data_IF_417030951586
#
_entry.id   IF_417030951586
#
_cell.length_a   1.000
_cell.length_b   1.000
_cell.length_c   1.000
_cell.angle_alpha   90.00
_cell.angle_beta   90.00
_cell.angle_gamma   90.00
#
_symmetry.space_group_name_H-M   'P 1'
#
loop_
_entity.id
_entity.type
_entity.pdbx_description
1 polymer ?
#
# COMPACT_ATOMS: atom_id res chain seq x y z
N UNK A 1 54.27 31.51 37.55
CA UNK A 1 52.47 31.49 37.38
C UNK A 1 51.85 32.64 36.71
N UNK A 2 51.33 33.18 35.31
CA UNK A 2 51.04 34.49 34.85
C UNK A 2 49.80 34.91 35.17
N UNK A 3 49.55 35.55 35.32
CA UNK A 3 48.43 37.31 35.56
C UNK A 3 47.99 37.73 34.01
N UNK A 4 46.92 37.57 34.07
CA UNK A 4 45.80 38.77 33.03
C UNK A 4 46.42 39.31 31.83
N UNK A 5 45.18 39.74 31.15
CA UNK A 5 44.70 40.84 30.61
C UNK A 5 45.38 40.77 28.76
N UNK A 6 44.64 41.77 27.98
CA UNK A 6 43.92 42.09 26.87
C UNK A 6 44.26 41.13 25.38
N UNK A 7 43.17 41.71 24.47
CA UNK A 7 42.50 42.81 24.12
C UNK A 7 42.22 42.91 22.71
N UNK A 8 40.93 42.95 21.86
CA UNK A 8 40.71 44.11 20.68
C UNK A 8 40.27 43.36 19.92
N UNK A 9 39.02 43.56 19.20
CA UNK A 9 38.52 43.45 18.19
C UNK A 9 38.80 44.20 16.69
N UNK A 10 38.24 44.00 15.80
CA UNK A 10 38.64 43.19 14.45
C UNK A 10 39.00 44.87 13.47
N UNK A 11 39.52 44.39 11.97
CA UNK A 11 39.57 45.07 11.30
C UNK A 11 39.11 44.32 9.71
N UNK A 12 38.01 45.43 9.20
CA UNK A 12 37.81 45.70 8.05
C UNK A 12 38.54 46.24 6.78
N UNK A 13 38.02 45.71 6.13
CA UNK A 13 38.34 46.37 4.56
C UNK A 13 38.55 45.70 3.51
N UNK A 14 37.21 45.48 2.26
CA UNK A 14 36.98 46.22 1.61
C UNK A 14 37.46 46.94 0.04
N UNK A 15 37.24 46.16 -1.24
CA UNK A 15 37.23 46.73 -2.28
C UNK A 15 38.45 46.61 -3.18
N UNK A 16 37.71 45.52 -3.98
CA UNK A 16 38.03 46.38 -5.88
C UNK A 16 37.55 45.49 -7.03
N UNK A 17 36.99 45.41 -7.94
CA UNK A 17 36.66 44.66 -8.86
C UNK A 17 37.58 45.01 -9.98
N UNK A 18 37.79 44.11 -11.07
CA UNK A 18 38.28 44.41 -12.23
C UNK A 18 37.77 42.97 -13.09
N UNK A 19 36.82 44.18 -13.99
CA UNK A 19 36.42 43.06 -15.14
C UNK A 19 36.92 42.98 -16.18
N UNK A 20 37.15 41.81 -16.65
CA UNK A 20 38.09 41.59 -18.08
C UNK A 20 36.98 40.61 -18.86
N UNK A 21 36.66 41.88 -19.80
CA UNK A 21 35.98 41.13 -21.61
C UNK A 21 36.86 40.44 -22.17
N UNK A 22 36.60 39.01 -22.44
CA UNK A 22 37.49 38.31 -23.20
C UNK A 22 36.42 37.95 -24.84
N UNK A 23 36.53 38.36 -25.91
CA UNK A 23 35.41 38.01 -27.32
C UNK A 23 36.48 37.00 -27.55
N UNK A 24 35.29 36.22 -27.91
CA UNK A 24 35.98 35.05 -28.98
C UNK A 24 34.94 34.24 -30.00
N UNK A 25 35.50 35.04 -31.29
CA UNK A 25 35.06 35.29 -32.11
C UNK A 25 34.62 33.56 -32.64
N UNK A 26 33.52 33.04 -33.01
CA UNK A 26 33.42 31.57 -33.71
C UNK A 26 33.64 31.58 -35.21
N UNK A 27 34.27 30.71 -35.73
CA UNK A 27 34.78 30.71 -37.55
C UNK A 27 34.00 29.01 -37.10
N UNK A 28 32.77 29.16 -38.10
CA UNK A 28 32.33 27.56 -38.56
C UNK A 28 32.98 27.02 -39.58
N UNK A 29 33.12 25.64 -38.78
CA UNK A 29 33.62 24.42 -39.90
C UNK A 29 32.93 23.64 -39.73
N UNK A 30 31.86 23.37 -41.04
CA UNK A 30 30.69 22.32 -41.06
C UNK A 30 31.49 21.11 -41.15
N UNK A 31 31.24 19.92 -40.56
CA UNK A 31 31.06 18.37 -40.60
C UNK A 31 29.90 18.14 -40.87
N UNK A 32 29.95 17.19 -41.82
CA UNK A 32 28.64 16.56 -42.58
C UNK A 32 28.35 15.67 -41.21
N UNK A 33 26.94 15.75 -41.00
CA UNK A 33 26.31 14.85 -40.33
C UNK A 33 25.91 13.30 -41.22
N UNK A 34 26.59 12.54 -40.61
CA UNK A 34 26.11 11.59 -41.34
C UNK A 34 24.47 11.07 -40.35
N UNK A 35 24.21 10.75 -41.47
CA UNK A 35 22.47 10.48 -41.00
C UNK A 35 22.49 8.88 -40.86
N UNK A 36 22.40 8.57 -39.34
CA UNK A 36 21.73 7.69 -38.82
C UNK A 36 20.42 7.36 -38.84
N UNK A 37 19.37 6.94 -40.06
CA UNK A 37 18.32 6.42 -39.88
C UNK A 37 17.92 6.09 -38.24
N UNK A 38 17.52 6.78 -37.77
CA UNK A 38 16.81 6.36 -36.86
C UNK A 38 15.30 5.91 -37.16
N UNK A 39 15.57 4.56 -36.86
CA UNK A 39 14.29 3.79 -36.98
C UNK A 39 13.02 4.19 -36.04
N UNK A 40 12.13 5.46 -36.32
CA UNK A 40 10.95 5.85 -36.03
C UNK A 40 10.19 4.97 -35.30
N UNK A 41 10.56 3.81 -34.57
CA UNK A 41 9.65 2.88 -34.21
C UNK A 41 9.27 3.34 -32.58
N UNK A 42 8.02 4.32 -33.03
CA UNK A 42 7.08 4.38 -32.01
C UNK A 42 6.52 3.06 -31.55
N UNK A 43 6.28 2.98 -30.47
CA UNK A 43 5.65 1.73 -29.76
C UNK A 43 4.43 1.67 -30.78
N UNK A 44 4.02 0.79 -31.30
CA UNK A 44 2.67 0.22 -31.75
C UNK A 44 1.65 0.39 -30.24
N UNK A 45 1.39 1.54 -30.18
CA UNK A 45 0.40 1.47 -29.41
C UNK A 45 -0.60 0.18 -29.44
N UNK A 46 -0.57 -0.61 -28.86
CA UNK A 46 -2.13 -1.54 -28.88
C UNK A 46 -3.49 -1.03 -29.40
N UNK A 47 -3.79 -0.83 -29.85
CA UNK A 47 -5.25 0.14 -30.74
C UNK A 47 -6.43 -1.20 -30.30
N UNK A 48 -6.00 -1.21 -29.28
CA UNK A 48 -6.91 -2.14 -28.21
C UNK A 48 -7.24 -1.97 -26.63
N UNK A 49 -5.75 -1.44 -26.24
CA UNK A 49 -5.35 -1.05 -24.76
C UNK A 49 -6.71 -1.36 -23.64
N UNK A 50 -6.16 -2.90 -23.13
CA UNK A 50 -6.89 -2.94 -21.97
C UNK A 50 -6.40 -2.05 -20.97
N UNK A 51 -6.57 -1.33 -19.98
CA UNK A 51 -6.42 -0.62 -18.94
C UNK A 51 -5.61 -1.49 -17.66
N UNK A 52 -5.10 -0.98 -17.01
CA UNK A 52 -4.76 -2.16 -16.18
C UNK A 52 -5.66 -1.90 -14.60
N UNK A 53 -6.31 -2.91 -14.19
CA UNK A 53 -7.01 -2.91 -12.76
C UNK A 53 -5.84 -3.42 -11.72
N UNK A 54 -6.01 -2.87 -10.61
CA UNK A 54 -5.56 -3.54 -9.40
C UNK A 54 -6.81 -4.94 -9.24
N UNK A 55 -6.02 -6.25 -8.49
CA UNK A 55 -6.43 -7.30 -7.97
C UNK A 55 -6.31 -7.33 -6.41
N UNK A 56 -5.27 -7.04 -5.83
CA UNK A 56 -4.77 -6.94 -4.88
C UNK A 56 -3.83 -6.21 -4.60
N UNK A 57 -3.93 -5.34 -3.50
CA UNK A 57 -2.43 -4.60 -2.59
C UNK A 57 -1.72 -4.59 -1.47
N UNK A 58 -1.14 -4.58 -0.97
CA UNK A 58 -0.67 -4.26 0.49
C UNK A 58 0.12 -2.94 0.43
N UNK A 59 0.04 -2.39 1.31
CA UNK A 59 0.90 -0.81 1.66
C UNK A 59 2.64 -1.65 1.89
N UNK A 60 3.46 -0.74 1.38
CA UNK A 60 4.44 -1.14 2.07
C UNK A 60 4.80 -0.62 2.96
N UNK A 61 5.67 -1.44 4.42
CA UNK A 61 6.49 -1.27 5.52
C UNK A 61 7.64 -1.13 5.42
N UNK A 62 8.27 -0.34 6.68
CA UNK A 62 9.87 -0.16 6.54
C UNK A 62 9.99 -1.79 7.20
N UNK A 63 11.21 -2.52 6.83
CA UNK A 63 11.84 -3.60 7.28
C UNK A 63 11.88 -3.68 8.89
N UNK A 64 11.25 -5.01 9.50
CA UNK A 64 11.27 -5.59 10.56
C UNK A 64 11.90 -6.71 10.79
N UNK A 65 12.81 -7.16 9.77
CA UNK A 65 13.59 -8.50 10.01
C UNK A 65 14.64 -8.40 9.44
N UNK A 66 15.56 -9.49 9.61
CA UNK A 66 16.72 -9.48 9.04
C UNK A 66 16.41 -10.11 7.25
N UNK A 67 17.27 -10.07 6.38
CA UNK A 67 17.23 -9.41 5.27
C UNK A 67 17.04 -11.42 4.76
N UNK A 68 17.16 -11.98 3.50
CA UNK A 68 16.83 -12.86 2.90
C UNK A 68 18.41 -13.28 2.41
N UNK A 69 19.06 -14.22 2.35
CA UNK A 69 20.07 -14.80 1.54
C UNK A 69 19.78 -16.59 0.86
N UNK A 70 19.93 -16.60 -1.00
CA UNK A 70 19.37 -17.68 -1.38
C UNK A 70 18.94 -18.59 -0.87
N UNK A 71 17.10 -17.58 -0.87
CA UNK A 71 16.04 -18.07 -0.24
C UNK A 71 14.76 -17.35 -1.67
N UNK A 72 13.87 -18.86 -1.68
CA UNK A 72 12.99 -18.60 -2.08
C UNK A 72 11.67 -18.04 -1.33
N UNK A 73 10.79 -17.22 -1.39
CA UNK A 73 9.80 -16.68 -0.87
C UNK A 73 8.60 -17.02 -1.93
N UNK A 74 7.77 -17.21 -1.34
CA UNK A 74 6.30 -17.53 -1.93
C UNK A 74 5.32 -17.12 -1.15
N UNK A 75 4.67 -16.43 -1.45
CA UNK A 75 3.83 -15.31 -1.07
C UNK A 75 2.25 -15.63 -1.60
N UNK A 76 1.21 -15.68 -0.55
CA UNK A 76 -0.18 -15.76 -0.68
C UNK A 76 -0.64 -14.89 -0.88
N UNK A 77 -1.64 -14.23 -1.79
CA UNK A 77 -2.32 -13.25 -2.36
C UNK A 77 -4.19 -13.57 -2.41
N UNK A 78 -4.73 -13.00 -2.02
CA UNK A 78 -6.32 -12.92 -2.24
C UNK A 78 -6.69 -12.09 -3.46
N UNK A 79 -7.04 -12.50 -4.35
CA UNK A 79 -7.66 -11.74 -5.62
C UNK A 79 -9.23 -10.92 -5.57
N UNK A 80 -9.27 -10.02 -5.51
CA UNK A 80 -10.65 -9.59 -5.71
C UNK A 80 -11.28 -9.53 -7.30
N UNK A 81 -10.80 -9.55 -8.60
CA UNK A 81 -11.16 -9.22 -9.84
C UNK A 81 -10.42 -10.76 -10.54
N UNK A 82 -10.93 -10.94 -11.67
CA UNK A 82 -10.23 -11.47 -12.63
C UNK A 82 -9.69 -11.44 -14.08
N UNK A 83 -8.87 -11.85 -14.23
CA UNK A 83 -8.39 -11.63 -15.54
C UNK A 83 -7.68 -12.65 -16.72
N UNK A 84 -7.86 -12.73 -17.51
CA UNK A 84 -7.03 -13.40 -18.46
C UNK A 84 -5.11 -13.09 -18.63
N UNK A 85 -4.94 -12.50 -18.14
CA UNK A 85 -3.33 -12.19 -18.09
C UNK A 85 -3.22 -11.17 -16.88
N UNK A 86 -2.00 -11.66 -15.43
CA UNK A 86 -1.84 -11.29 -14.56
C UNK A 86 -0.14 -10.19 -14.94
N UNK A 87 -0.15 -9.21 -13.79
CA UNK A 87 1.34 -8.40 -13.48
C UNK A 87 1.29 -8.24 -12.22
N UNK A 88 2.73 -8.24 -12.02
CA UNK A 88 2.85 -8.04 -10.42
C UNK A 88 3.65 -6.42 -10.04
N UNK A 89 3.67 -6.02 -9.05
CA UNK A 89 4.43 -4.69 -8.75
C UNK A 89 4.82 -5.06 -7.67
N UNK A 90 6.45 -4.82 -7.31
CA UNK A 90 7.39 -5.08 -6.61
C UNK A 90 8.11 -3.97 -6.01
N UNK A 91 8.11 -3.80 -4.78
CA UNK A 91 8.42 -2.46 -4.18
C UNK A 91 10.01 -2.70 -3.62
N UNK A 92 11.00 -1.77 -3.12
CA UNK A 92 12.03 -1.71 -2.40
C UNK A 92 12.01 -0.46 -2.10
N UNK A 93 10.77 0.02 -1.64
CA UNK A 93 10.30 1.63 -1.02
C UNK A 93 11.85 1.85 0.44
N UNK A 94 11.64 0.79 0.94
CA UNK A 94 12.49 1.12 1.87
C UNK A 94 13.95 0.15 2.51
N UNK A 95 14.22 -0.34 1.16
CA UNK A 95 15.32 -0.40 1.38
C UNK A 95 16.46 0.16 1.24
N UNK A 96 17.72 -0.54 2.02
CA UNK A 96 18.84 0.19 2.03
C UNK A 96 19.97 0.26 0.96
N UNK A 97 19.41 -0.82 -0.23
CA UNK A 97 20.55 -1.45 -0.88
C UNK A 97 19.86 -2.35 -2.13
N UNK A 98 19.77 -2.02 -3.70
CA UNK A 98 19.69 -2.50 -4.85
C UNK A 98 19.34 -4.36 -4.49
N UNK A 99 18.06 -4.73 -4.56
CA UNK A 99 17.71 -6.33 -3.96
C UNK A 99 17.75 -7.38 -5.51
N UNK A 100 19.05 -8.10 -5.61
CA UNK A 100 18.90 -8.45 -7.07
C UNK A 100 17.53 -9.64 -6.89
N UNK A 101 16.79 -9.70 -7.94
CA UNK A 101 15.47 -11.30 -8.05
C UNK A 101 16.08 -11.80 -9.28
N UNK A 102 16.28 -13.29 -9.20
CA UNK A 102 16.89 -14.27 -10.09
C UNK A 102 15.89 -15.46 -10.66
N UNK A 103 14.18 -14.45 -10.73
CA UNK A 103 13.68 -15.81 -11.02
C UNK A 103 12.02 -15.10 -10.20
N UNK A 104 10.80 -15.11 -11.04
CA UNK A 104 10.10 -14.85 -10.49
C UNK A 104 8.73 -15.41 -11.06
N UNK A 105 7.75 -16.25 -10.19
CA UNK A 105 6.85 -16.94 -10.64
C UNK A 105 5.16 -16.51 -10.25
N UNK A 106 4.41 -17.14 -10.86
CA UNK A 106 3.09 -16.77 -10.14
C UNK A 106 2.17 -17.96 -11.01
N UNK A 107 0.92 -18.17 -9.59
CA UNK A 107 0.34 -19.73 -10.52
C UNK A 107 -0.83 -19.52 -9.53
N UNK A 108 -1.82 -20.58 -9.44
CA UNK A 108 -2.88 -20.05 -8.50
C UNK A 108 -2.58 -21.33 -7.49
N UNK A 109 -2.93 -21.33 -6.07
CA UNK A 109 -2.80 -21.93 -4.76
C UNK A 109 -3.36 -23.27 -4.74
N UNK A 110 -2.49 -24.34 -4.57
CA UNK A 110 -3.27 -25.49 -4.37
C UNK A 110 -3.00 -25.93 -2.89
N UNK A 111 -3.15 -26.67 -2.55
CA UNK A 111 -2.82 -27.33 -0.96
C UNK A 111 -1.65 -26.48 0.18
N UNK A 112 -1.39 -25.76 0.59
CA UNK A 112 -0.33 -25.59 1.75
C UNK A 112 0.66 -24.65 0.21
N UNK A 113 1.53 -24.79 0.25
CA UNK A 113 2.76 -24.03 -0.59
C UNK A 113 2.38 -24.80 -1.70
N UNK A 114 2.31 -25.32 -2.54
CA UNK A 114 1.82 -25.97 -3.67
C UNK A 114 0.84 -25.01 -4.77
N UNK A 115 1.25 -25.24 -6.08
CA UNK A 115 0.96 -24.68 -7.23
C UNK A 115 -0.42 -25.73 -7.79
N UNK A 116 -1.59 -25.26 -7.99
CA UNK A 116 -2.51 -25.70 -8.61
C UNK A 116 -2.23 -25.46 -10.05
N UNK A 117 -2.06 -26.38 -10.99
CA UNK A 117 -1.84 -26.02 -12.60
C UNK A 117 -0.53 -25.73 -13.19
N UNK A 118 -0.87 -24.33 -13.86
CA UNK A 118 0.47 -23.81 -14.27
C UNK A 118 1.08 -23.06 -13.56
N UNK A 119 2.49 -22.95 -13.17
CA UNK A 119 3.52 -22.15 -12.53
C UNK A 119 3.74 -21.18 -14.07
N UNK A 120 3.60 -19.70 -13.72
CA UNK A 120 3.91 -19.00 -15.07
C UNK A 120 5.33 -18.22 -14.54
N UNK A 121 6.38 -18.61 -15.69
CA UNK A 121 7.63 -17.27 -15.24
C UNK A 121 7.24 -16.01 -15.58
N UNK A 122 7.53 -15.13 -14.67
CA UNK A 122 7.42 -14.13 -15.04
C UNK A 122 8.64 -13.12 -15.19
N UNK A 123 8.75 -12.00 -16.36
CA UNK A 123 10.07 -11.07 -17.20
C UNK A 123 9.68 -9.75 -16.21
N UNK A 124 10.56 -9.14 -16.75
CA UNK A 124 10.65 -7.35 -16.97
C UNK A 124 11.98 -6.98 -18.06
N UNK A 125 11.16 -6.52 -18.53
CA UNK A 125 11.76 -5.86 -19.78
C UNK A 125 11.89 -7.04 -20.54
N UNK A 126 11.49 -7.53 -20.87
CA UNK A 126 11.61 -9.41 -21.44
C UNK A 126 12.95 -10.40 -20.70
N UNK A 127 13.28 -9.56 -19.71
CA UNK A 127 14.47 -10.44 -18.74
C UNK A 127 13.59 -11.37 -17.90
N UNK A 128 14.47 -12.39 -17.16
CA UNK A 128 13.77 -13.35 -16.40
C UNK A 128 14.14 -13.24 -15.17
N UNK A 129 14.66 -12.31 -15.02
CA UNK A 129 14.79 -11.41 -13.34
C UNK A 129 15.41 -10.03 -13.35
N UNK A 130 15.42 -9.92 -12.56
CA UNK A 130 15.86 -7.91 -11.86
C UNK A 130 16.19 -7.45 -11.19
N UNK A 131 17.25 -6.15 -11.02
CA UNK A 131 17.19 -5.81 -9.64
C UNK A 131 16.56 -4.58 -9.34
N UNK A 132 15.56 -5.09 -8.40
CA UNK A 132 15.11 -3.75 -7.61
C UNK A 132 15.71 -2.52 -6.76
N UNK A 133 15.89 -1.32 -7.52
CA UNK A 133 16.83 -0.39 -7.18
C UNK A 133 16.23 -0.07 -5.47
N UNK A 134 17.44 0.72 -4.79
CA UNK A 134 16.94 1.41 -3.78
C UNK A 134 15.87 2.45 -3.61
N UNK A 135 15.08 2.16 -2.90
CA UNK A 135 13.81 3.24 -2.06
C UNK A 135 12.59 3.35 -3.66
N UNK A 136 12.88 2.45 -4.54
CA UNK A 136 12.28 1.79 -6.03
C UNK A 136 11.25 0.83 -6.08
N UNK A 137 10.39 0.89 -7.45
CA UNK A 137 9.74 -0.31 -7.57
C UNK A 137 9.92 -0.57 -9.02
N UNK A 138 9.48 -2.46 -9.18
CA UNK A 138 9.37 -2.61 -10.46
C UNK A 138 7.84 -3.47 -10.63
N UNK A 139 7.37 -2.93 -11.47
CA UNK A 139 6.35 -3.55 -12.07
C UNK A 139 6.94 -4.75 -13.67
N UNK A 140 6.16 -6.28 -13.20
CA UNK A 140 6.44 -7.23 -14.37
C UNK A 140 5.98 -6.94 -15.59
N UNK A 141 6.33 -7.70 -16.42
CA UNK A 141 5.73 -7.99 -18.11
C UNK A 141 4.77 -8.43 -17.55
N UNK A 142 3.46 -8.30 -18.71
CA UNK A 142 2.35 -9.07 -18.47
C UNK A 142 2.38 -10.47 -18.55
N UNK A 143 1.80 -11.58 -17.98
CA UNK A 143 2.22 -13.00 -17.67
C UNK A 143 0.56 -13.45 -18.17
N UNK A 144 0.63 -14.18 -19.13
CA UNK A 144 -0.53 -15.16 -19.47
C UNK A 144 -0.73 -16.20 -18.55
N UNK A 145 -2.19 -16.22 -17.26
CA UNK A 145 -2.45 -16.68 -16.42
C UNK A 145 -3.66 -16.40 -16.45
N UNK A 146 -4.54 -17.35 -17.05
CA UNK A 146 -5.94 -17.13 -16.20
C UNK A 146 -6.28 -17.10 -14.59
N UNK A 147 -6.93 -15.78 -14.25
CA UNK A 147 -6.95 -15.73 -12.60
C UNK A 147 -8.02 -15.45 -12.66
N UNK A 148 -9.14 -16.54 -11.84
CA UNK A 148 -10.06 -16.15 -11.26
C UNK A 148 -10.48 -14.90 -10.53
N UNK A 149 -11.75 -14.62 -10.43
CA UNK A 149 -12.14 -13.73 -8.93
C UNK A 149 -12.00 -14.65 -7.68
N UNK A 150 -11.74 -13.94 -6.83
CA UNK A 150 -11.93 -14.52 -5.15
C UNK A 150 -10.66 -16.00 -5.03
N UNK A 151 -10.09 -15.52 -6.18
CA UNK A 151 -8.90 -16.90 -5.81
C UNK A 151 -7.47 -16.61 -5.20
N UNK A 152 -7.15 -17.49 -4.70
CA UNK A 152 -5.45 -17.49 -3.68
C UNK A 152 -4.61 -17.43 -5.17
N UNK A 153 -3.62 -16.78 -5.52
CA UNK A 153 -2.27 -16.81 -6.44
C UNK A 153 -1.12 -17.18 -5.01
N UNK A 154 -0.30 -17.97 -5.76
CA UNK A 154 1.52 -18.13 -5.00
C UNK A 154 2.20 -17.03 -6.01
N UNK A 155 2.91 -16.17 -5.22
CA UNK A 155 3.90 -15.63 -6.24
C UNK A 155 5.44 -15.67 -5.39
N UNK A 156 6.22 -16.63 -6.31
CA UNK A 156 7.39 -16.86 -5.73
C UNK A 156 8.40 -15.79 -6.32
N UNK A 157 9.35 -15.66 -5.75
CA UNK A 157 10.55 -14.73 -5.31
C UNK A 157 11.68 -15.44 -5.19
N UNK A 158 12.60 -15.70 -6.02
CA UNK A 158 13.91 -16.14 -5.17
C UNK A 158 15.03 -15.23 -5.50
N UNK A 159 15.58 -14.84 -4.49
CA UNK A 159 16.95 -13.88 -3.55
C UNK A 159 17.73 -14.91 -3.45
N UNK A 160 18.81 -14.69 -4.58
CA UNK A 160 20.24 -15.50 -4.47
C UNK A 160 21.14 -14.64 -3.69
N UNK A 161 21.14 -13.52 -3.38
CA UNK A 161 22.17 -12.94 -2.12
C UNK A 161 21.41 -12.31 -1.27
N UNK A 162 22.38 -11.64 -0.31
CA UNK A 162 21.70 -11.27 1.19
C UNK A 162 20.88 -9.72 0.69
N UNK A 163 19.64 -10.00 1.20
CA UNK A 163 18.48 -8.77 0.84
C UNK A 163 18.96 -7.23 1.41
N UNK A 164 19.48 -7.56 2.68
CA UNK A 164 19.92 -7.08 3.55
C UNK A 164 18.18 -6.79 4.42
N UNK A 165 17.98 -6.04 5.17
CA UNK A 165 16.36 -5.81 5.87
C UNK A 165 15.48 -5.54 4.79
N UNK A 166 14.39 -5.91 4.42
CA UNK A 166 13.39 -6.32 3.03
C UNK A 166 12.30 -5.31 3.57
N UNK A 167 11.76 -4.09 2.50
CA UNK A 167 10.87 -3.67 2.25
C UNK A 167 9.51 -4.89 2.27
N UNK A 168 8.54 -4.61 3.42
CA UNK A 168 7.62 -5.79 3.20
C UNK A 168 6.34 -5.36 3.99
N UNK A 169 5.27 -5.98 3.91
CA UNK A 169 3.94 -5.63 4.69
C UNK A 169 3.65 -7.02 5.62
N UNK A 170 4.54 -6.93 6.68
CA UNK A 170 4.97 -7.86 7.72
C UNK A 170 4.82 -7.29 9.33
N UNK A 171 4.58 -6.43 9.22
CA UNK A 171 4.12 -5.89 10.98
C UNK A 171 2.98 -6.46 11.82
N UNK A 172 3.21 -7.28 13.03
CA UNK A 172 2.92 -7.97 13.65
C UNK A 172 1.77 -9.29 12.93
N UNK A 173 2.18 -9.93 11.84
CA UNK A 173 1.58 -10.38 10.90
C UNK A 173 0.18 -9.82 10.21
N UNK A 174 0.08 -8.87 10.45
CA UNK A 174 -1.34 -8.26 10.09
C UNK A 174 -1.29 -8.89 8.32
N UNK A 175 -0.60 -9.45 7.60
CA UNK A 175 -1.09 -9.97 6.38
C UNK A 175 -1.98 -11.01 6.73
N UNK A 176 -2.19 -11.66 7.71
CA UNK A 176 -3.75 -12.31 7.98
C UNK A 176 -3.38 -13.35 6.98
N UNK A 177 -1.97 -13.91 6.31
CA UNK A 177 -2.25 -14.56 5.22
C UNK A 177 -0.93 -15.77 5.41
N UNK A 178 -0.89 -16.80 5.69
CA UNK A 178 -0.05 -17.89 5.50
C UNK A 178 0.88 -17.87 4.24
N UNK A 179 2.30 -17.20 3.99
CA UNK A 179 3.00 -17.48 3.01
C UNK A 179 4.78 -18.14 3.35
N UNK A 180 4.99 -18.83 2.56
CA UNK A 180 6.24 -19.73 2.74
C UNK A 180 7.59 -19.16 2.55
N UNK A 181 8.90 -19.77 3.18
CA UNK A 181 9.55 -19.69 2.47
C UNK A 181 10.78 -21.19 2.93
N UNK A 182 11.21 -20.87 1.31
CA UNK A 182 12.16 -22.06 1.25
C UNK A 182 13.92 -21.79 0.79
N UNK A 183 14.71 -22.44 1.18
CA UNK A 183 16.29 -22.42 0.98
C UNK A 183 16.51 -22.79 -0.13
N UNK A 184 17.70 -21.72 -0.56
CA UNK A 184 17.70 -22.32 -1.98
C UNK A 184 16.45 -21.79 -3.45
N UNK A 185 16.73 -21.86 -4.31
CA UNK A 185 15.87 -21.92 -5.31
C UNK A 185 14.70 -22.51 -5.79
N UNK A 186 13.33 -22.59 -5.38
CA UNK A 186 12.57 -23.06 -5.48
C UNK A 186 11.23 -22.31 -6.17
N UNK A 187 11.92 -20.90 -6.97
CA UNK A 187 10.82 -20.66 -7.22
C UNK A 187 9.82 -20.94 -8.35
N UNK A 188 10.09 -22.05 -9.27
CA UNK A 188 9.62 -22.63 -10.41
C UNK A 188 9.05 -23.97 -9.65
N UNK A 189 8.98 -24.43 -8.38
CA UNK A 189 9.06 -25.78 -8.02
C UNK A 189 7.02 -25.93 -8.10
N UNK A 190 6.36 -26.59 -8.48
CA UNK A 190 4.94 -26.81 -8.23
C UNK A 190 4.58 -27.58 -7.07
N UNK A 191 5.20 -28.47 -6.42
CA UNK A 191 5.28 -28.94 -4.96
C UNK A 191 5.59 -27.96 -4.43
N UNK A 192 5.06 -28.20 -3.16
CA UNK A 192 4.93 -27.25 -1.51
C UNK A 192 6.26 -27.71 -0.75
N UNK A 193 6.89 -28.83 -0.97
CA UNK A 193 7.64 -29.56 0.35
C UNK A 193 8.84 -28.86 -0.01
N UNK A 194 9.40 -28.72 -0.71
CA UNK A 194 10.72 -27.38 -0.45
C UNK A 194 10.71 -26.12 0.69
N UNK A 195 9.05 -25.93 0.81
CA UNK A 195 8.92 -24.64 1.66
C UNK A 195 8.32 -24.83 3.34
N UNK A 196 9.87 -25.14 3.53
CA UNK A 196 9.35 -25.76 5.14
C UNK A 196 9.57 -24.41 6.04
N UNK A 197 9.51 -23.37 5.78
CA UNK A 197 9.63 -21.92 6.68
C UNK A 197 8.26 -21.03 6.28
N UNK A 198 7.50 -21.00 7.31
CA UNK A 198 6.31 -19.97 7.40
C UNK A 198 6.25 -18.35 7.68
N UNK A 199 5.42 -17.85 7.38
CA UNK A 199 5.93 -16.07 7.51
C UNK A 199 3.94 -15.80 7.81
N UNK A 200 4.02 -14.91 8.16
CA UNK A 200 2.50 -13.95 8.07
C UNK A 200 2.56 -12.72 7.12
N UNK A 201 3.64 -12.34 6.47
CA UNK A 201 4.47 -11.43 5.63
C UNK A 201 4.34 -11.24 4.38
N UNK A 202 3.78 -10.28 3.15
CA UNK A 202 4.56 -9.98 1.97
C UNK A 202 5.83 -9.18 2.54
N UNK A 203 6.81 -9.84 1.35
CA UNK A 203 7.89 -8.96 1.24
C UNK A 203 8.16 -8.77 -0.49
N UNK A 204 8.37 -7.33 -0.37
CA UNK A 204 8.71 -6.97 -1.78
C UNK A 204 7.40 -7.32 -2.71
N UNK A 205 6.62 -7.63 -2.47
CA UNK A 205 5.05 -7.60 -3.25
C UNK A 205 3.98 -6.93 -2.98
N UNK A 206 3.60 -5.45 -3.39
CA UNK A 206 3.17 -4.37 -3.05
C UNK A 206 1.85 -4.75 -4.22
N UNK A 207 1.41 -5.27 -5.50
CA UNK A 207 0.78 -5.19 -6.05
C UNK A 207 0.57 -6.51 -6.79
N UNK A 208 -1.00 -6.88 -7.39
CA UNK A 208 -1.23 -7.65 -8.42
C UNK A 208 -2.24 -7.22 -9.29
N UNK A 209 -1.89 -6.82 -10.38
CA UNK A 209 -3.34 -6.24 -11.52
C UNK A 209 -3.44 -7.62 -12.91
N UNK A 210 -4.69 -7.36 -13.16
CA UNK A 210 -5.19 -7.74 -14.32
C UNK A 210 -5.78 -6.88 -15.38
N UNK A 211 -5.58 -7.22 -16.54
CA UNK A 211 -6.39 -6.21 -17.30
C UNK A 211 -7.77 -6.31 -17.56
N UNK A 212 -8.40 -5.00 -17.62
CA UNK A 212 -10.02 -4.03 -17.56
C UNK A 212 -9.91 -2.96 -18.62
N UNK A 213 -11.40 -3.31 -18.70
CA UNK A 213 -11.55 -2.54 -20.55
C UNK A 213 -12.10 -0.64 -19.53
N UNK A 214 -12.28 -0.67 -17.90
CA UNK A 214 -11.87 0.70 -17.35
C UNK A 214 -11.00 0.87 -16.10
N UNK A 215 -10.50 1.42 -15.93
CA UNK A 215 -10.26 1.80 -14.44
C UNK A 215 -11.09 1.45 -13.56
N UNK A 216 -11.38 0.36 -12.41
CA UNK A 216 -12.15 -0.59 -12.25
C UNK A 216 -11.50 -1.00 -10.22
N UNK A 217 -10.83 -0.37 -9.70
CA UNK A 217 -10.12 -0.30 -8.34
C UNK A 217 -10.89 0.73 -7.39
N UNK A 218 -11.03 0.29 -6.07
CA UNK A 218 -11.42 0.65 -5.36
C UNK A 218 -10.26 0.91 -4.42
N UNK A 219 -9.80 1.69 -3.61
CA UNK A 219 -8.20 1.39 -2.64
C UNK A 219 -9.19 1.76 -1.15
N UNK A 220 -9.13 0.53 -0.14
CA UNK A 220 -9.28 0.81 0.95
C UNK A 220 -8.32 1.68 1.74
N UNK A 221 -7.79 3.05 1.96
CA UNK A 221 -7.08 3.46 2.26
C UNK A 221 -6.96 4.01 4.08
N UNK A 222 -6.12 3.13 4.79
CA UNK A 222 -6.30 3.50 6.59
C UNK A 222 -5.20 2.83 7.28
N UNK A 223 -5.39 2.47 8.54
CA UNK A 223 -4.89 2.15 9.90
C UNK A 223 -4.92 0.55 9.79
N UNK A 224 -4.95 -0.11 11.03
CA UNK A 224 -4.58 -1.40 11.72
C UNK A 224 -6.34 -2.23 11.10
N UNK A 225 -7.54 -1.16 11.15
CA UNK A 225 -8.58 -1.71 11.23
C UNK A 225 -9.10 -1.84 9.52
N UNK A 226 -8.18 -0.73 8.99
CA UNK A 226 -8.32 -1.21 7.51
C UNK A 226 -7.18 -2.13 6.90
N UNK A 227 -6.16 -2.51 7.43
CA UNK A 227 -5.07 -3.44 7.58
C UNK A 227 -5.43 -4.97 7.35
N UNK A 228 -6.70 -4.97 8.61
CA UNK A 228 -7.63 -5.95 9.20
C UNK A 228 -6.86 -6.81 10.25
N UNK A 229 -6.50 -6.42 11.61
CA UNK A 229 -5.83 -6.78 12.50
C UNK A 229 -7.25 -7.17 13.62
N UNK A 230 -7.06 -8.34 14.03
CA UNK A 230 -8.47 -9.04 14.73
C UNK A 230 -8.74 -10.07 13.58
N UNK A 231 -8.85 -10.02 12.21
CA UNK A 231 -9.18 -10.92 11.48
C UNK A 231 -8.26 -12.79 11.65
N UNK A 232 -9.70 -13.85 11.60
CA UNK A 232 -8.76 -15.17 11.52
C UNK A 232 -7.85 -15.19 10.42
N UNK A 233 -6.83 -15.76 10.66
CA UNK A 233 -5.93 -16.28 9.60
C UNK A 233 -6.12 -16.73 8.46
N UNK A 234 -5.60 -16.78 7.32
CA UNK A 234 -6.15 -17.65 6.40
C UNK A 234 -7.03 -17.60 6.14
N UNK A 235 -8.28 -16.53 6.06
CA UNK A 235 -9.84 -16.90 5.85
C UNK A 235 -10.10 -15.71 4.86
N UNK A 236 -9.76 -14.51 4.70
CA UNK A 236 -9.66 -13.02 3.96
C UNK A 236 -10.80 -12.98 4.62
N UNK A 237 -11.09 -12.57 5.82
CA UNK A 237 -12.16 -11.85 6.39
C UNK A 237 -12.06 -10.29 6.93
N UNK A 238 -11.30 -10.04 5.78
CA UNK A 238 -10.58 -8.47 6.68
C UNK A 238 -12.06 -7.37 5.81
N UNK A 239 -12.65 -6.18 6.02
CA UNK A 239 -13.59 -5.79 4.92
C UNK A 239 -12.91 -5.44 3.97
N UNK A 240 -11.74 -5.41 3.67
CA UNK A 240 -11.33 -5.17 2.24
C UNK A 240 -11.92 -6.33 1.27
N UNK A 241 -11.50 -7.90 1.91
CA UNK A 241 -11.62 -8.77 1.09
C UNK A 241 -13.45 -8.88 1.05
N UNK A 242 -14.57 -8.75 2.40
CA UNK A 242 -15.69 -8.65 2.31
C UNK A 242 -16.32 -7.55 1.05
N UNK A 243 -15.27 -6.84 1.09
CA UNK A 243 -15.98 -5.77 0.14
C UNK A 243 -15.94 -6.45 -1.03
N UNK A 244 -14.58 -7.08 -1.64
CA UNK A 244 -14.20 -7.59 -2.75
C UNK A 244 -15.43 -9.00 -3.25
N UNK A 245 -15.68 -9.56 -2.20
CA UNK A 245 -16.91 -10.95 -2.21
C UNK A 245 -18.12 -10.08 -2.49
N UNK A 246 -18.33 -8.76 -2.40
CA UNK A 246 -20.06 -8.02 -2.55
C UNK A 246 -19.67 -7.33 -3.91
N UNK A 247 -18.67 -6.76 -4.51
CA UNK A 247 -18.54 -6.46 -5.80
C UNK A 247 -18.70 -7.81 -6.97
N UNK A 248 -17.51 -8.69 -6.27
CA UNK A 248 -17.18 -9.69 -7.39
C UNK A 248 -18.71 -10.10 -7.81
N UNK A 249 -19.87 -10.11 -6.75
CA UNK A 249 -21.24 -10.84 -7.13
C UNK A 249 -22.20 -9.63 -7.82
N UNK A 250 -21.66 -8.70 -8.27
CA UNK A 250 -22.27 -7.28 -9.01
C UNK A 250 -22.16 -7.92 -10.45
N UNK A 251 -22.94 -7.71 -11.44
CA UNK A 251 -22.76 -7.78 -12.67
C UNK A 251 -22.02 -7.17 -13.28
N UNK A 252 -21.10 -7.57 -14.91
CA UNK A 252 -20.01 -6.76 -15.53
C UNK A 252 -20.84 -5.76 -15.88
N UNK A 253 -20.71 -4.19 -16.07
CA UNK A 253 -18.89 -4.31 -15.95
C UNK A 253 -18.98 -3.69 -14.45
N UNK A 254 -19.83 -3.77 -13.68
CA UNK A 254 -19.72 -3.12 -12.18
C UNK A 254 -18.89 -3.49 -10.89
N UNK A 255 -18.06 -4.62 -11.62
CA UNK A 255 -17.05 -5.28 -10.72
C UNK A 255 -15.79 -4.34 -10.44
N UNK A 256 -15.45 -4.18 -9.62
CA UNK A 256 -14.28 -3.19 -9.11
C UNK A 256 -13.32 -4.19 -8.40
N UNK A 257 -11.81 -4.20 -8.73
CA UNK A 257 -10.54 -4.54 -8.04
C UNK A 257 -10.62 -3.75 -6.57
N UNK A 258 -10.22 -4.69 -5.61
CA UNK A 258 -10.08 -4.12 -4.47
C UNK A 258 -8.05 -4.19 -3.70
N UNK A 259 -7.52 -2.82 -3.32
CA UNK A 259 -6.62 -2.72 -3.10
C UNK A 259 -6.46 -2.72 -1.26
N UNK A 260 -6.37 -3.04 -0.61
CA UNK A 260 -5.84 -2.53 0.76
C UNK A 260 -4.44 -2.18 0.96
N UNK A 261 -4.64 -0.56 1.02
CA UNK A 261 -3.66 0.21 1.87
C UNK A 261 -3.58 0.56 3.66
N UNK A 262 -4.16 -0.57 3.94
CA UNK A 262 -3.85 -0.46 5.37
C UNK A 262 -2.88 -0.46 6.19
N UNK A 263 -2.37 -0.06 7.02
CA UNK A 263 -1.08 -0.41 8.05
C UNK A 263 -1.22 -0.01 9.55
N UNK A 264 -1.23 -0.62 9.82
CA UNK A 264 -1.16 -1.09 11.55
C UNK A 264 -0.39 0.16 12.22
N UNK A 265 -1.10 0.31 13.18
CA UNK A 265 -0.73 2.13 13.29
C UNK A 265 -0.62 3.04 13.00
N UNK A 266 -1.39 3.23 11.70
CA UNK A 266 -0.71 4.55 10.89
C UNK A 266 -1.50 5.49 11.74
N UNK A 267 -0.88 6.39 10.97
CA UNK A 267 -1.53 8.18 11.05
C UNK A 267 -1.60 8.98 10.92
N UNK A 268 -2.89 9.61 10.36
CA UNK A 268 -3.51 10.08 9.06
C UNK A 268 -2.09 11.73 9.34
N UNK A 269 -1.89 12.45 10.25
CA UNK A 269 -1.18 13.41 10.20
C UNK A 269 0.49 13.53 10.21
N UNK A 270 0.81 11.97 10.97
CA UNK A 270 2.55 12.15 11.39
C UNK A 270 2.63 10.92 10.95
N UNK A 271 4.29 10.59 10.77
CA UNK A 271 5.01 9.28 10.81
C UNK A 271 4.65 8.52 12.45
N UNK A 272 3.83 7.44 12.37
CA UNK A 272 3.84 7.13 13.63
C UNK A 272 5.46 6.61 13.95
N UNK A 273 5.49 6.29 15.31
CA UNK A 273 6.72 5.25 15.97
C UNK A 273 6.56 4.00 15.87
N UNK A 274 5.01 3.79 15.83
CA UNK A 274 4.54 2.31 15.98
C UNK A 274 5.34 1.57 15.07
N UNK A 275 5.08 0.35 14.92
CA UNK A 275 4.26 -0.73 13.56
C UNK A 275 5.30 -0.46 12.49
N UNK A 276 6.63 -0.54 12.44
CA UNK A 276 7.38 -0.15 11.68
C UNK A 276 7.88 1.64 11.13
N UNK A 277 7.54 2.00 12.10
CA UNK A 277 7.61 4.40 11.79
C UNK A 277 7.11 4.03 10.49
N UNK A 278 5.96 3.72 10.30
CA UNK A 278 4.86 4.15 8.87
C UNK A 278 4.32 5.62 8.73
N UNK A 279 5.12 6.29 7.35
CA UNK A 279 4.67 7.74 6.96
C UNK A 279 3.07 7.91 7.34
N UNK A 280 2.92 9.06 7.38
CA UNK A 280 1.32 9.62 7.80
C UNK A 280 0.71 9.33 6.64
N UNK A 281 -0.82 8.61 6.60
CA UNK A 281 -1.59 8.94 5.51
C UNK A 281 -1.72 9.62 4.83
N UNK A 282 -0.97 11.05 4.64
CA UNK A 282 -0.62 12.15 4.23
C UNK A 282 0.32 12.02 3.05
N UNK A 283 1.39 11.46 3.88
CA UNK A 283 2.18 11.02 3.07
C UNK A 283 3.02 10.18 2.04
N UNK A 284 1.86 9.43 2.11
CA UNK A 284 1.70 8.10 1.28
C UNK A 284 0.63 8.06 0.25
N UNK A 285 -0.17 8.81 -0.16
CA UNK A 285 -1.04 9.15 -1.04
C UNK A 285 -0.13 9.14 -2.48
N UNK A 286 0.50 9.46 -2.75
CA UNK A 286 1.50 9.33 -4.31
C UNK A 286 1.42 7.58 -4.17
N UNK A 287 2.09 7.15 -3.42
CA UNK A 287 2.49 5.97 -3.35
C UNK A 287 1.53 4.70 -3.57
N UNK A 288 0.69 4.98 -2.21
CA UNK A 288 -0.30 3.81 -1.98
C UNK A 288 -1.61 4.03 -2.72
N UNK A 289 -2.31 5.07 -3.71
CA UNK A 289 -3.02 5.48 -4.44
C UNK A 289 -2.89 5.91 -5.70
N UNK A 290 -2.15 7.22 -5.87
CA UNK A 290 -1.90 7.71 -7.61
C UNK A 290 -1.04 6.95 -8.65
N UNK A 291 -0.32 6.28 -7.82
CA UNK A 291 0.33 5.35 -8.35
C UNK A 291 -0.01 4.06 -9.02
N UNK A 292 -1.00 3.09 -8.29
CA UNK A 292 -1.86 2.13 -8.10
C UNK A 292 -2.55 2.10 -9.85
N UNK A 293 -2.74 1.02 -9.61
CA UNK A 293 -3.17 0.57 -11.24
C UNK A 293 -5.01 0.76 -11.23
N UNK A 294 -5.57 1.66 -11.96
CA UNK A 294 -6.98 1.60 -12.21
C UNK A 294 -7.84 2.36 -10.99
N UNK A 295 -6.86 2.64 -10.00
CA UNK A 295 -8.24 3.71 -8.88
C UNK A 295 -9.10 4.94 -9.58
N UNK A 296 -10.26 4.25 -9.14
CA UNK A 296 -11.11 5.37 -9.40
C UNK A 296 -11.94 5.68 -8.02
N UNK A 297 -11.96 5.40 -6.73
CA UNK A 297 -12.38 5.51 -5.56
C UNK A 297 -11.61 4.79 -4.55
N UNK A 298 -11.24 5.61 -3.32
CA UNK A 298 -10.92 5.56 -2.21
C UNK A 298 -12.05 5.53 -1.35
N UNK A 299 -11.92 4.68 0.07
CA UNK A 299 -12.13 4.32 1.16
C UNK A 299 -11.54 5.56 2.04
N UNK A 300 -11.58 6.30 2.72
CA UNK A 300 -10.81 6.64 3.82
C UNK A 300 -11.63 6.58 5.01
N UNK A 301 -10.50 5.53 5.66
CA UNK A 301 -10.32 5.32 7.14
C UNK A 301 -9.10 5.42 8.26
N UNK A 302 -9.23 6.57 8.62
CA UNK A 302 -8.25 6.90 9.48
C UNK A 302 -8.47 8.42 10.37
N UNK A 303 -7.43 7.98 11.98
CA UNK A 303 -7.91 8.93 12.83
C UNK A 303 -7.73 8.35 14.01
N UNK A 304 -7.80 7.04 14.40
CA UNK A 304 -8.28 6.26 15.38
C UNK A 304 -6.55 6.38 16.13
N UNK A 305 -5.38 6.05 15.71
CA UNK A 305 -4.13 6.38 16.14
C UNK A 305 -3.52 7.58 16.23
N UNK A 306 -4.37 8.74 15.54
CA UNK A 306 -3.75 10.14 16.01
C UNK A 306 -5.10 10.67 17.27
N UNK A 307 -5.59 10.26 17.22
CA UNK A 307 -6.37 10.26 19.16
C UNK A 307 -6.00 9.65 20.26
N UNK A 308 -5.94 8.56 19.83
CA UNK A 308 -5.56 7.15 20.28
C UNK A 308 -4.06 6.63 20.98
N UNK A 309 -3.21 7.18 19.92
CA UNK A 309 -1.91 7.17 19.64
C UNK A 309 -0.84 8.12 21.25
N UNK A 310 0.40 8.29 20.71
CA UNK A 310 1.09 9.12 20.72
C UNK A 310 0.90 10.27 20.90
N UNK A 311 0.07 10.79 20.16
CA UNK A 311 0.32 12.39 19.68
C UNK A 311 -1.41 13.27 20.40
N UNK A 312 -2.04 12.43 20.37
CA UNK A 312 -3.33 12.67 21.17
C UNK A 312 -3.91 14.27 20.16
N UNK A 313 -3.92 14.00 18.77
CA UNK A 313 -4.83 15.40 17.92
C UNK A 313 -6.51 15.41 18.24
N UNK A 314 -6.04 17.20 18.02
CA UNK A 314 -7.50 17.32 18.32
C UNK A 314 -8.15 17.21 17.06
N UNK A 315 -9.95 17.51 17.28
CA UNK A 315 -10.65 17.17 16.30
C UNK A 315 -10.32 18.25 15.10
N UNK A 316 -9.71 19.18 14.84
CA UNK A 316 -9.80 20.65 14.06
C UNK A 316 -8.46 20.01 13.25
N UNK A 317 -7.30 19.58 13.98
CA UNK A 317 -6.34 18.98 13.17
C UNK A 317 -7.01 17.76 12.15
N UNK A 318 -7.23 16.86 12.85
CA UNK A 318 -7.95 15.69 12.25
C UNK A 318 -9.15 16.25 10.91
N UNK A 319 -9.81 17.11 10.85
CA UNK A 319 -10.72 17.43 10.00
C UNK A 319 -9.72 17.97 8.88
N UNK A 320 -8.88 18.93 9.25
CA UNK A 320 -8.23 19.51 8.28
C UNK A 320 -7.29 18.70 7.56
N UNK A 321 -6.64 17.26 8.07
CA UNK A 321 -5.69 16.74 7.51
C UNK A 321 -6.79 15.44 6.52
N UNK A 322 -8.27 15.35 6.67
CA UNK A 322 -8.83 14.57 6.26
C UNK A 322 -9.29 15.56 5.04
N UNK A 323 -9.96 16.64 4.93
CA UNK A 323 -10.27 17.23 4.11
C UNK A 323 -9.40 17.49 2.83
N UNK A 324 -7.72 17.45 3.26
CA UNK A 324 -6.93 17.94 2.56
C UNK A 324 -6.20 16.55 1.78
N UNK A 325 -6.41 15.31 2.58
CA UNK A 325 -6.71 13.88 1.63
C UNK A 325 -8.05 14.03 0.39
N UNK A 326 -8.79 14.05 1.15
CA UNK A 326 -10.13 14.20 0.14
C UNK A 326 -9.97 15.22 -1.16
N UNK A 327 -9.38 16.56 -0.19
CA UNK A 327 -8.97 17.45 -1.74
C UNK A 327 -7.86 17.20 -2.46
N UNK A 328 -6.78 16.41 -2.24
CA UNK A 328 -5.85 16.01 -3.24
C UNK A 328 -6.31 14.77 -4.12
N UNK A 329 -7.12 13.99 -3.75
CA UNK A 329 -7.61 12.71 -4.34
C UNK A 329 -8.65 13.54 -5.62
N UNK A 330 -9.40 14.21 -5.23
CA UNK A 330 -10.67 14.60 -6.15
C UNK A 330 -9.41 15.56 -7.15
N UNK A 331 -8.90 16.12 -7.01
CA UNK A 331 -7.90 16.76 -8.04
C UNK A 331 -7.20 16.22 -8.80
N UNK A 332 -7.30 14.89 -8.61
CA UNK A 332 -7.17 13.73 -9.89
C UNK A 332 -8.01 12.95 -9.85
N UNK A 333 -9.53 13.45 -9.93
CA UNK A 333 -9.97 13.26 -10.23
C UNK A 333 -10.53 11.63 -9.29
N UNK A 334 -10.54 11.50 -8.49
CA UNK A 334 -10.37 9.56 -7.51
C UNK A 334 -11.81 10.23 -6.71
N UNK A 335 -13.10 9.84 -6.90
CA UNK A 335 -14.04 9.58 -6.04
C UNK A 335 -13.32 9.25 -4.41
N UNK A 336 -13.72 10.11 -3.07
CA UNK A 336 -13.23 9.75 -2.23
C UNK A 336 -14.45 9.47 -1.26
N UNK A 337 -14.83 8.43 -0.35
CA UNK A 337 -15.69 8.04 0.63
C UNK A 337 -14.97 8.16 1.97
N UNK A 338 -15.62 9.20 2.43
CA UNK A 338 -15.31 9.41 4.07
C UNK A 338 -15.85 8.31 4.87
N UNK A 339 -14.69 7.89 5.39
CA UNK A 339 -15.38 6.83 6.69
C UNK A 339 -15.18 7.38 8.19
N UNK A 340 -16.22 7.07 8.71
CA UNK A 340 -16.62 7.56 10.27
C UNK A 340 -15.53 6.58 11.51
N UNK A 341 -14.83 7.47 11.89
CA UNK A 341 -13.53 6.22 13.22
C UNK A 341 -14.73 5.66 13.77
N UNK A 342 -14.17 4.49 14.14
CA UNK A 342 -14.82 3.21 14.50
C UNK A 342 -14.80 3.56 16.00
N UNK A 343 -15.96 2.73 16.60
CA UNK A 343 -16.47 2.93 18.59
C UNK A 343 -14.53 2.41 19.41
N UNK A 344 -14.01 3.08 20.23
CA UNK A 344 -13.34 2.34 20.66
C UNK A 344 -13.64 2.94 22.47
N UNK A 345 -14.21 2.99 22.91
CA UNK A 345 -14.66 3.67 24.37
C UNK A 345 -14.23 2.28 25.49
N UNK A 346 -13.63 2.17 26.25
CA UNK A 346 -12.93 1.10 27.43
C UNK A 346 -12.28 0.17 26.90
N UNK A 347 -11.26 0.50 25.55
CA UNK A 347 -10.12 -0.34 25.26
C UNK A 347 -9.57 0.46 26.31
N UNK A 348 -8.13 -0.77 27.21
CA UNK A 348 -7.19 -0.08 27.77
C UNK A 348 -6.30 1.25 27.18
N UNK A 349 -5.62 1.89 27.82
CA UNK A 349 -5.06 2.51 27.70
C UNK A 349 -5.16 3.93 27.06
N UNK A 350 -4.68 4.52 25.90
CA UNK A 350 -5.16 5.94 25.65
C UNK A 350 -6.59 6.14 24.88
N UNK A 351 -6.53 4.54 24.17
CA UNK A 351 -7.42 5.11 23.21
C UNK A 351 -9.05 4.47 23.86
N UNK A 352 -9.31 4.31 24.56
CA UNK A 352 -10.35 4.10 25.35
C UNK A 352 -11.60 4.97 26.37
N UNK A 353 -11.06 6.33 26.29
CA UNK A 353 -10.94 7.43 27.07
C UNK A 353 -12.35 8.12 26.63
N UNK A 354 -12.43 8.86 27.66
CA UNK A 354 -13.88 9.91 27.52
C UNK A 354 -12.97 11.05 26.15
N UNK A 355 -12.13 11.78 26.47
CA UNK A 355 -11.33 12.33 25.93
C UNK A 355 -11.46 11.84 24.39
N UNK A 356 -11.08 10.66 23.88
CA UNK A 356 -11.21 9.92 22.92
C UNK A 356 -11.92 10.16 22.40
N UNK A 357 -13.65 9.66 22.81
CA UNK A 357 -14.69 9.44 22.59
C UNK A 357 -15.00 10.44 21.99
N UNK A 358 -14.97 12.14 22.62
CA UNK A 358 -15.23 13.48 21.98
C UNK A 358 -14.77 14.07 21.21
N UNK A 359 -13.47 13.81 21.34
CA UNK A 359 -12.71 14.25 19.78
C UNK A 359 -13.50 13.40 18.70
N UNK A 360 -13.38 11.60 18.47
CA UNK A 360 -13.91 11.32 17.82
C UNK A 360 -15.68 11.38 17.12
N UNK A 361 -16.45 11.63 18.28
CA UNK A 361 -17.47 12.22 18.19
C UNK A 361 -18.08 13.76 16.85
N UNK A 362 -17.15 14.47 17.48
CA UNK A 362 -16.47 15.71 16.80
C UNK A 362 -16.08 15.68 14.82
N UNK A 363 -15.21 14.59 14.91
CA UNK A 363 -14.63 14.32 13.89
C UNK A 363 -15.79 13.29 13.01
N UNK A 364 -16.51 13.01 13.44
CA UNK A 364 -17.47 12.11 12.76
C UNK A 364 -18.91 12.98 12.51
N UNK A 365 -19.09 13.33 13.38
CA UNK A 365 -20.39 14.37 12.81
C UNK A 365 -20.02 15.22 11.93
N UNK A 366 -18.67 15.79 11.72
CA UNK A 366 -18.06 16.69 10.55
C UNK A 366 -18.47 15.47 9.43
N UNK A 367 -17.81 14.09 9.21
CA UNK A 367 -17.75 13.39 8.34
C UNK A 367 -19.04 13.00 8.21
N UNK A 368 -19.69 12.79 8.32
CA UNK A 368 -21.38 12.96 7.93
C UNK A 368 -21.89 13.94 7.53
N UNK A 369 -21.63 15.36 8.11
CA UNK A 369 -22.06 16.54 7.39
C UNK A 369 -21.57 17.18 6.87
N UNK A 370 -20.56 17.08 6.67
CA UNK A 370 -19.45 17.86 5.52
C UNK A 370 -19.60 17.36 4.14
N UNK A 371 -19.83 18.40 3.02
CA UNK A 371 -19.86 18.16 2.26
C UNK A 371 -18.49 17.83 1.06
N UNK A 372 -17.93 17.64 1.81
CA UNK A 372 -15.66 17.05 1.93
C UNK A 372 -15.50 16.09 1.36
N UNK A 373 -16.56 15.27 0.91
CA UNK A 373 -16.69 13.44 0.12
C UNK A 373 -17.73 13.55 -0.85
N UNK A 374 -17.50 12.28 -1.58
CA UNK A 374 -18.50 12.08 -2.55
C UNK A 374 -19.69 11.18 -2.37
N UNK A 375 -19.40 10.61 -1.31
CA UNK A 375 -19.99 9.88 0.21
C UNK A 375 -19.49 9.54 1.17
N UNK A 376 -20.40 8.69 2.35
CA UNK A 376 -19.99 8.49 3.32
C UNK A 376 -19.94 7.24 3.63
N UNK A 377 -18.86 6.30 4.31
CA UNK A 377 -19.17 5.12 4.64
C UNK A 377 -19.33 5.04 6.67
N UNK A 378 -20.69 4.67 7.33
CA UNK A 378 -20.82 5.19 8.38
C UNK A 378 -20.07 4.26 9.22
N UNK A 379 -18.76 3.87 9.35
CA UNK A 379 -18.62 2.11 9.86
C UNK A 379 -18.91 2.47 11.48
N UNK A 380 -18.57 3.93 12.35
CA UNK A 380 -19.17 3.88 13.62
C UNK A 380 -20.58 2.79 13.78
N UNK A 381 -21.63 3.78 12.74
CA UNK A 381 -22.98 3.07 13.21
C UNK A 381 -22.91 1.66 12.55
N UNK A 382 -22.03 1.28 11.68
CA UNK A 382 -21.93 -0.26 11.59
C UNK A 382 -21.73 -1.10 12.65
N UNK A 383 -20.58 -0.66 13.34
CA UNK A 383 -19.96 -1.31 14.60
C UNK A 383 -20.80 -1.15 15.78
N UNK A 384 -21.13 0.00 16.33
CA UNK A 384 -21.24 0.86 17.99
C UNK A 384 -22.37 -0.49 18.08
N UNK A 385 -22.54 -0.74 19.26
CA UNK A 385 -23.21 -1.42 20.47
C UNK A 385 -23.89 0.13 20.37
N UNK A 386 -25.75 -1.10 20.25
CA UNK A 386 -27.22 -0.21 20.35
C UNK A 386 -26.96 0.41 21.63
N UNK A 387 -26.74 -0.31 22.70
CA UNK A 387 -26.63 -0.27 24.57
C UNK A 387 -25.63 0.91 25.31
N UNK A 388 -24.68 0.88 24.46
CA UNK A 388 -23.42 1.52 24.64
C UNK A 388 -22.53 2.38 23.21
N UNK A 389 -23.36 3.11 22.35
CA UNK A 389 -22.86 3.77 21.29
C UNK A 389 -20.85 3.88 20.87
N UNK A 390 -20.72 3.78 21.90
CA UNK A 390 -19.21 4.42 22.10
C UNK A 390 -18.21 3.07 22.67
N UNK A 391 -18.87 2.09 22.23
CA UNK A 391 -18.35 0.46 22.27
C UNK A 391 -18.11 -0.31 21.06
N UNK A 392 -17.42 -1.21 20.50
CA UNK A 392 -17.69 -1.63 19.41
C UNK A 392 -18.85 -2.77 20.67
N UNK A 393 -19.82 -3.48 19.43
CA UNK A 393 -20.86 -4.28 19.70
C UNK A 393 -19.98 -5.65 19.80
N UNK A 394 -20.25 -5.90 21.05
CA UNK A 394 -20.12 -7.15 21.50
C UNK A 394 -19.49 -8.20 20.31
N UNK A 395 -20.16 -8.96 19.74
CA UNK A 395 -20.07 -9.98 18.66
C UNK A 395 -19.26 -9.53 17.53
N UNK A 396 -19.12 -8.02 17.33
CA UNK A 396 -18.51 -7.45 16.34
C UNK A 396 -16.67 -7.42 17.03
N UNK A 397 -16.53 -7.33 18.29
CA UNK A 397 -14.95 -7.07 18.61
C UNK A 397 -14.23 -8.21 19.22
N UNK A 398 -13.12 -7.82 18.65
CA UNK A 398 -11.85 -9.28 18.27
C UNK A 398 -11.29 -9.22 19.94
N UNK A 399 -11.81 -8.83 20.63
CA UNK A 399 -11.75 -9.06 22.28
C UNK A 399 -11.12 -7.75 23.00
N UNK A 400 -10.32 -6.34 21.76
CA UNK A 400 -9.32 -5.84 22.10
C UNK A 400 -10.24 -4.54 22.69
N UNK A 401 -11.48 -4.24 22.22
CA UNK A 401 -12.21 -3.15 22.12
C UNK A 401 -12.12 -1.86 21.03
N UNK A 402 -10.86 -2.52 20.38
CA UNK A 402 -10.51 -1.87 19.10
C UNK A 402 -11.00 -1.93 17.32
N UNK A 403 -10.58 -3.41 17.75
CA UNK A 403 -10.55 -3.91 16.50
C UNK A 403 -11.43 -4.88 16.33
N UNK A 404 -12.03 -4.69 14.82
CA UNK A 404 -13.31 -5.39 14.25
C UNK A 404 -12.99 -7.23 14.36
N UNK A 405 -13.87 -7.83 14.50
CA UNK A 405 -13.83 -9.61 14.26
C UNK A 405 -14.45 -9.67 12.94
N UNK A 406 -14.19 -10.60 12.47
CA UNK A 406 -14.76 -10.93 11.55
C UNK A 406 -15.81 -10.81 11.13
N UNK A 407 -16.97 -10.77 11.80
CA UNK A 407 -18.15 -10.64 12.15
C UNK A 407 -18.39 -8.77 11.58
N UNK A 408 -17.87 -8.22 12.54
CA UNK A 408 -17.59 -6.97 12.32
C UNK A 408 -16.64 -6.57 11.08
N UNK A 409 -15.67 -6.69 10.54
CA UNK A 409 -15.55 -6.76 9.27
C UNK A 409 -16.34 -6.91 7.95
N UNK A 410 -16.92 -7.83 8.33
CA UNK A 410 -18.30 -8.32 7.34
C UNK A 410 -19.34 -7.07 7.40
N UNK A 411 -20.00 -6.60 8.74
CA UNK A 411 -20.84 -5.47 8.86
C UNK A 411 -20.62 -4.50 8.09
N UNK A 412 -19.02 -3.96 8.46
CA UNK A 412 -18.16 -2.97 7.95
C UNK A 412 -18.60 -2.86 6.11
N UNK A 413 -18.04 -4.37 5.66
CA UNK A 413 -18.30 -4.60 4.20
C UNK A 413 -19.63 -3.80 3.33
N UNK A 414 -20.21 -4.35 4.74
CA UNK A 414 -21.82 -4.40 3.97
C UNK A 414 -22.32 -2.78 4.25
N UNK A 415 -21.96 -1.91 4.90
CA UNK A 415 -22.04 -0.75 5.33
C UNK A 415 -21.26 0.00 3.89
N UNK A 416 -20.55 -0.38 2.86
CA UNK A 416 -20.33 0.35 1.93
C UNK A 416 -21.37 0.38 0.36
N UNK A 417 -21.70 1.69 0.59
CA UNK A 417 -22.47 1.86 -0.75
C UNK A 417 -22.04 1.72 -2.07
N UNK A 418 -22.30 0.49 -2.59
CA UNK A 418 -21.22 0.37 -4.15
C UNK A 418 -21.53 0.80 -5.32
N UNK A 419 -22.61 1.61 -5.36
CA UNK A 419 -22.95 2.66 -6.32
C UNK A 419 -22.78 3.55 -6.33
N UNK A 420 -22.01 4.16 -5.40
CA UNK A 420 -21.09 5.55 -4.58
C UNK A 420 -19.55 5.26 -5.24
N UNK A 421 -19.06 4.25 -5.49
CA UNK A 421 -17.69 3.75 -5.77
C UNK A 421 -17.26 4.30 -7.36
#
# INVERSE_FOLDING_TARGET
>A
MPDMASGWRPRRRLWAMAVVAALVMVAGLAVPAMGSRADDGKPELDHGMRAWSQTWQAAPQKPQQAGFADQTLRMIVHTSIGGERVRIRLSNTFGAAPVLLDGAFVGLLGSGASISGRNVRLTFGGSPGVTLPEGGDVVSDPADLTVPALADLAVSLYLPRDTGPPTGHADFGNAHQTSYIASGDHAAAAAGTAFTGQTRAWFFLSGVSVPSRRAAAVVTLGDSITDGTGSSTDTNSRYPDALARRLAARPQPLRLGVGNAGIGGNELLRTSACCGASPSVLARLDRDVLAQDGVRSVILLAGINDIGGDHHADAASLIAGVQQVATQLRAHGIRVLGGTITPSYGRPGPYGTQQTEDVRQQVNAWVRTADAFDAVVDFDQALRDPEDPRRLRAGYDSGDHLHPSDAGYQAMAEAVPLDQL
#
